data_IF_357692475138
#
_entry.id   IF_357692475138
#
_cell.length_a   1.000
_cell.length_b   1.000
_cell.length_c   1.000
_cell.angle_alpha   90.00
_cell.angle_beta   90.00
_cell.angle_gamma   90.00
#
_symmetry.space_group_name_H-M   'P 1'
#
loop_
_entity.id
_entity.type
_entity.pdbx_description
1 polymer ?
#
# COMPACT_ATOMS: atom_id res chain seq x y z
N UNK A 1 30.80 14.62 15.35
CA UNK A 1 30.13 13.32 16.18
C UNK A 1 28.89 12.54 15.36
N UNK A 2 29.25 11.39 14.58
CA UNK A 2 28.30 11.05 13.74
C UNK A 2 27.92 10.34 14.34
N UNK A 3 26.39 9.83 14.59
CA UNK A 3 25.34 9.33 14.77
C UNK A 3 25.47 8.20 13.71
N UNK A 4 25.29 6.78 13.47
CA UNK A 4 25.41 5.93 12.63
C UNK A 4 23.63 5.58 12.72
N UNK A 5 23.42 5.56 11.68
CA UNK A 5 21.94 5.13 11.14
C UNK A 5 21.55 4.31 11.39
N UNK A 6 21.93 3.24 11.84
CA UNK A 6 21.41 1.73 12.24
C UNK A 6 20.60 2.03 13.45
N UNK A 7 20.47 3.28 14.43
CA UNK A 7 19.78 4.24 15.10
C UNK A 7 18.02 4.10 15.26
N UNK A 8 18.17 4.70 13.45
CA UNK A 8 16.72 5.17 13.21
C UNK A 8 16.00 4.32 12.26
N UNK A 9 16.43 3.40 12.99
CA UNK A 9 15.65 1.86 12.63
C UNK A 9 14.52 1.08 13.69
N UNK A 10 14.81 1.12 14.63
CA UNK A 10 14.27 0.76 15.72
C UNK A 10 13.12 1.81 16.45
N UNK A 11 13.15 3.18 15.94
CA UNK A 11 11.69 4.39 16.95
C UNK A 11 11.04 4.78 15.70
N UNK A 12 10.60 4.18 14.47
CA UNK A 12 9.29 4.41 14.01
C UNK A 12 8.53 3.04 14.19
N UNK A 13 8.22 2.41 15.19
CA UNK A 13 7.41 1.24 15.74
C UNK A 13 6.13 2.13 16.83
N UNK A 14 5.78 3.48 16.18
CA UNK A 14 4.76 4.53 16.86
C UNK A 14 3.47 3.06 16.28
N UNK A 15 2.33 2.14 17.40
CA UNK A 15 1.30 1.97 16.90
C UNK A 15 0.45 2.10 16.48
N UNK A 16 0.40 2.44 15.38
CA UNK A 16 -0.45 2.90 14.08
C UNK A 16 -1.64 2.05 14.01
N UNK A 17 -2.28 2.09 14.67
CA UNK A 17 -3.47 0.96 14.04
C UNK A 17 -3.82 0.59 12.59
N UNK A 18 -2.70 -0.86 12.19
CA UNK A 18 -2.77 -1.07 10.66
C UNK A 18 -4.42 -1.12 10.88
N UNK A 19 -5.03 -0.54 9.67
CA UNK A 19 -6.16 -1.27 9.04
C UNK A 19 -6.75 -1.94 8.85
N UNK A 20 -6.60 -3.26 9.39
CA UNK A 20 -7.28 -4.55 9.26
C UNK A 20 -8.00 -4.30 7.68
N UNK A 21 -6.93 -4.83 6.63
CA UNK A 21 -7.83 -4.75 5.34
C UNK A 21 -7.55 -6.80 5.02
N UNK A 22 -9.32 -7.07 5.23
CA UNK A 22 -9.90 -8.17 5.55
C UNK A 22 -8.73 -9.43 4.62
N UNK A 23 -7.96 -9.83 5.35
CA UNK A 23 -7.19 -11.32 4.81
C UNK A 23 -5.74 -10.53 4.47
N UNK A 24 -5.45 -9.61 4.40
CA UNK A 24 -3.90 -9.26 4.39
C UNK A 24 -2.77 -8.88 5.41
N UNK A 25 -2.65 -10.11 5.97
CA UNK A 25 -1.56 -9.98 7.26
C UNK A 25 -0.12 -9.19 6.65
N UNK A 26 0.24 -7.95 7.32
CA UNK A 26 1.55 -7.36 6.82
C UNK A 26 1.50 -6.63 5.32
N UNK A 27 0.17 -5.80 5.34
CA UNK A 27 0.01 -4.57 4.23
C UNK A 27 1.03 -3.11 4.40
N UNK A 28 1.80 -2.94 3.93
CA UNK A 28 2.65 -1.73 4.15
C UNK A 28 1.78 -0.89 4.33
N UNK A 29 2.26 0.25 5.59
CA UNK A 29 2.12 1.54 6.12
C UNK A 29 1.07 2.46 4.87
N UNK A 30 2.03 2.37 3.89
CA UNK A 30 1.57 3.51 2.30
C UNK A 30 0.33 3.30 2.00
N UNK A 31 0.24 1.50 1.07
CA UNK A 31 -0.53 0.48 1.41
C UNK A 31 -1.98 0.64 1.55
N UNK A 32 -1.73 0.60 3.08
CA UNK A 32 -2.69 0.38 3.85
C UNK A 32 -3.21 1.33 4.26
N UNK A 33 -2.98 2.59 3.96
CA UNK A 33 -3.50 3.94 3.77
C UNK A 33 -4.09 4.27 2.89
N UNK A 34 -3.43 4.25 2.23
CA UNK A 34 -3.96 4.46 0.45
C UNK A 34 -5.55 3.82 0.52
N UNK A 35 -5.38 2.18 0.64
CA UNK A 35 -6.51 1.50 0.79
C UNK A 35 -7.89 2.59 1.86
N UNK A 36 -7.44 2.43 3.15
CA UNK A 36 -8.38 3.47 4.14
C UNK A 36 -8.87 4.66 3.97
N UNK A 37 -8.37 5.29 2.73
CA UNK A 37 -8.59 6.72 2.95
C UNK A 37 -9.54 6.22 1.57
N UNK A 38 -9.86 5.24 0.67
CA UNK A 38 -11.06 5.37 0.06
C UNK A 38 -11.96 4.32 -0.12
N UNK A 39 -11.42 3.75 1.45
CA UNK A 39 -12.61 2.80 1.65
C UNK A 39 -14.14 3.09 1.30
N UNK A 40 -14.45 4.41 1.97
CA UNK A 40 -16.34 5.07 1.72
C UNK A 40 -16.08 5.14 0.33
N UNK A 41 -14.89 5.75 -0.83
CA UNK A 41 -15.58 6.49 -2.07
C UNK A 41 -16.37 5.65 -2.62
N UNK A 42 -17.75 6.16 -3.25
CA UNK A 42 -18.57 5.27 -3.86
C UNK A 42 -18.11 5.07 -5.53
N UNK A 43 -18.32 4.12 -5.82
CA UNK A 43 -17.33 3.24 -7.40
C UNK A 43 -16.15 2.91 -7.10
N UNK A 44 -15.16 3.11 -6.01
CA UNK A 44 -13.87 2.86 -5.97
C UNK A 44 -13.99 1.10 -5.32
N UNK A 45 -13.34 0.46 -5.88
CA UNK A 45 -12.91 -0.98 -6.10
C UNK A 45 -11.45 -1.38 -6.16
N UNK A 46 -11.11 -2.43 -5.41
CA UNK A 46 -9.74 -2.73 -5.06
C UNK A 46 -9.16 -4.14 -5.46
N UNK A 47 -8.41 -4.75 -5.65
CA UNK A 47 -7.76 -6.20 -5.28
C UNK A 47 -6.51 -5.76 -4.75
N UNK A 48 -5.85 -6.56 -3.64
CA UNK A 48 -4.36 -6.92 -3.25
C UNK A 48 -4.08 -7.72 -3.87
N UNK A 49 -2.64 -8.14 -4.41
CA UNK A 49 -1.98 -9.03 -4.34
C UNK A 49 -1.07 -9.17 -4.19
N UNK A 50 -0.41 -10.62 -3.77
CA UNK A 50 1.37 -10.74 -3.41
C UNK A 50 1.90 -11.54 -4.38
N UNK A 51 3.07 -10.75 -4.62
CA UNK A 51 4.13 -11.55 -5.49
C UNK A 51 5.41 -12.19 -5.11
N UNK A 52 5.89 -12.89 -5.32
CA UNK A 52 7.22 -13.31 -4.51
C UNK A 52 8.60 -12.39 -5.10
N UNK A 53 8.28 -11.84 -6.32
CA UNK A 53 9.64 -10.95 -6.27
C UNK A 53 8.90 -9.71 -6.60
N UNK A 54 8.02 -9.24 -6.58
CA UNK A 54 7.42 -7.60 -6.92
C UNK A 54 6.57 -7.32 -5.50
N UNK A 55 6.38 -7.86 -4.69
CA UNK A 55 5.83 -7.68 -3.39
C UNK A 55 4.30 -7.60 -3.56
N UNK A 56 3.61 -6.48 -2.54
CA UNK A 56 2.34 -6.48 -2.98
C UNK A 56 2.23 -5.41 -3.72
N UNK A 57 0.81 -5.58 -4.80
CA UNK A 57 -0.13 -5.18 -5.67
C UNK A 57 -0.96 -4.57 -5.50
N UNK A 58 -1.37 -3.53 -5.66
CA UNK A 58 -2.92 -3.15 -5.70
C UNK A 58 -3.04 -3.13 -6.86
N UNK A 59 -4.47 -3.48 -7.17
CA UNK A 59 -4.98 -2.72 -8.60
C UNK A 59 -5.99 -2.32 -8.15
N UNK A 60 -6.62 -1.30 -8.86
CA UNK A 60 -7.78 0.02 -8.38
C UNK A 60 -8.40 0.84 -9.37
N UNK A 61 -9.66 0.60 -9.32
CA UNK A 61 -10.76 0.90 -10.38
C UNK A 61 -11.69 1.90 -9.91
N UNK A 62 -11.91 3.07 -10.02
CA UNK A 62 -13.09 4.07 -9.87
C UNK A 62 -13.90 3.98 -10.89
N UNK A 63 -15.19 4.11 -10.54
CA UNK A 63 -16.26 4.01 -11.26
C UNK A 63 -16.97 5.22 -10.90
N UNK A 64 -17.78 5.74 -12.20
CA UNK A 64 -18.55 7.15 -11.95
C UNK A 64 -20.02 6.64 -11.63
N UNK A 65 -21.09 6.61 -11.53
CA UNK A 65 -22.61 6.50 -10.47
C UNK A 65 -23.36 5.76 -11.99
N UNK A 66 -22.77 6.22 -13.43
CA UNK A 66 -23.34 5.91 -14.25
C UNK A 66 -22.59 4.31 -14.75
N UNK A 67 -21.22 3.47 -13.93
CA UNK A 67 -20.99 2.75 -13.95
C UNK A 67 -19.53 2.86 -15.22
N UNK A 68 -19.49 4.20 -15.52
CA UNK A 68 -18.04 4.11 -16.50
C UNK A 68 -16.75 4.49 -15.96
N UNK A 69 -15.75 4.03 -16.24
CA UNK A 69 -14.32 4.18 -15.16
C UNK A 69 -14.02 5.79 -15.43
N UNK A 70 -13.94 5.82 -14.41
CA UNK A 70 -12.99 6.96 -14.22
C UNK A 70 -11.85 7.10 -13.89
N UNK A 71 -11.24 6.51 -13.47
CA UNK A 71 -9.94 6.42 -13.03
C UNK A 71 -9.69 5.11 -12.90
N UNK A 72 -8.37 4.35 -13.02
CA UNK A 72 -7.82 2.62 -12.81
C UNK A 72 -6.22 3.26 -12.15
N UNK A 73 -5.88 2.46 -11.42
CA UNK A 73 -4.12 2.47 -11.53
C UNK A 73 -3.87 1.66 -10.98
N UNK A 74 -2.73 1.08 -10.75
CA UNK A 74 -1.73 -0.04 -10.27
C UNK A 74 -0.58 0.42 -9.61
N UNK A 75 -1.02 -0.14 -8.15
CA UNK A 75 1.06 0.82 -7.10
C UNK A 75 1.39 -0.70 -6.96
N UNK A 76 2.82 -1.12 -7.08
CA UNK A 76 3.67 -1.81 -6.72
C UNK A 76 4.52 -1.64 -5.61
N UNK A 77 4.40 -2.05 -4.36
CA UNK A 77 5.98 -2.09 -3.74
C UNK A 77 6.97 -2.77 -4.09
N UNK A 78 7.92 -1.50 -4.50
CA UNK A 78 9.18 -2.75 -4.85
C UNK A 78 10.04 -2.59 -3.74
N UNK A 79 10.11 -3.81 -3.07
CA UNK A 79 10.74 -4.25 -1.96
C UNK A 79 12.41 -4.21 -2.59
N UNK A 80 12.99 -4.36 -3.48
CA UNK A 80 14.15 -4.32 -4.49
C UNK A 80 14.60 -3.16 -4.96
N UNK A 81 13.26 -2.08 -5.00
CA UNK A 81 13.87 -1.03 -5.77
C UNK A 81 15.40 -0.41 -5.74
N UNK A 82 16.32 -1.02 -4.42
CA UNK A 82 18.03 -0.39 -4.63
C UNK A 82 18.65 -0.91 -5.28
N UNK A 83 18.35 -2.66 -5.35
CA UNK A 83 18.90 -2.86 -6.37
C UNK A 83 19.03 -3.19 -8.05
N UNK A 84 19.80 -1.36 -8.04
CA UNK A 84 20.27 -1.83 -9.72
C UNK A 84 21.47 -2.70 -9.74
N UNK A 85 21.79 -2.80 -10.46
CA UNK A 85 22.60 -3.74 -11.39
C UNK A 85 24.10 -3.03 -11.47
#
# INVERSE_FOLDING_TARGET
MKLSEAQIRDEVMEDVEQPDVEGVANLPATLARFLAERRDMPGFTHQVLHDENRGWIILWKEYTQTGSVRGSGQFYERPYAWIDE
#
